data_IF_318538017753
#
_entry.id   IF_318538017753
#
_cell.length_a   1.000
_cell.length_b   1.000
_cell.length_c   1.000
_cell.angle_alpha   90.00
_cell.angle_beta   90.00
_cell.angle_gamma   90.00
#
_symmetry.space_group_name_H-M   'P 1'
#
loop_
_entity.id
_entity.type
_entity.pdbx_description
1 polymer ?
#
# COMPACT_ATOMS: atom_id res chain seq x y z
N UNK A 1 -30.41 11.73 1.58
CA UNK A 1 -30.04 10.52 1.51
C UNK A 1 -28.70 10.17 1.89
N UNK A 2 -28.34 8.94 3.11
CA UNK A 2 -27.49 8.45 3.53
C UNK A 2 -27.48 7.51 2.63
N UNK A 3 -26.55 7.54 1.51
CA UNK A 3 -26.24 6.33 0.95
C UNK A 3 -25.24 5.53 1.51
N UNK A 4 -26.41 4.18 2.00
CA UNK A 4 -25.56 3.33 3.12
C UNK A 4 -24.40 2.23 2.27
N UNK A 5 -23.26 2.77 2.42
CA UNK A 5 -22.39 1.68 1.78
C UNK A 5 -22.68 0.61 1.95
N UNK A 6 -22.57 -0.51 0.83
CA UNK A 6 -22.61 -1.68 1.40
C UNK A 6 -21.95 -2.45 2.22
N UNK A 7 -22.38 -3.44 3.11
CA UNK A 7 -21.87 -3.83 4.38
C UNK A 7 -20.79 -4.46 4.41
N UNK A 8 -20.17 -5.38 2.75
CA UNK A 8 -19.06 -5.95 2.28
C UNK A 8 -17.57 -5.06 2.02
N UNK A 9 -17.98 -3.85 2.24
CA UNK A 9 -17.05 -2.60 2.70
C UNK A 9 -16.33 -2.58 3.87
N UNK A 10 -16.27 -3.44 4.61
CA UNK A 10 -16.04 -3.53 5.93
C UNK A 10 -15.44 -4.68 6.68
N UNK A 11 -15.45 -6.01 5.39
CA UNK A 11 -15.04 -6.59 5.64
C UNK A 11 -13.55 -6.81 4.71
N UNK A 12 -13.12 -7.73 5.63
CA UNK A 12 -11.73 -8.01 5.28
C UNK A 12 -10.97 -6.31 5.82
N UNK A 13 -11.06 -5.62 6.65
CA UNK A 13 -10.40 -4.28 7.10
C UNK A 13 -8.66 -4.62 7.40
N UNK A 14 -8.53 -5.99 7.77
CA UNK A 14 -6.98 -5.92 7.90
C UNK A 14 -6.18 -6.63 6.86
N UNK A 15 -6.83 -6.73 5.65
CA UNK A 15 -6.16 -7.57 4.39
C UNK A 15 -5.70 -6.81 3.86
N UNK A 16 -4.17 -7.35 3.22
CA UNK A 16 -3.41 -6.29 2.14
C UNK A 16 -3.74 -6.57 1.24
N UNK A 17 -3.96 -8.41 0.83
CA UNK A 17 -3.57 -8.86 -0.28
C UNK A 17 -4.79 -7.85 -1.75
N UNK A 18 -4.55 -7.85 -2.30
CA UNK A 18 -5.26 -7.08 -3.86
C UNK A 18 -5.75 -5.63 -3.76
N UNK A 19 -4.30 -4.96 -2.74
CA UNK A 19 -4.82 -3.83 -2.86
C UNK A 19 -3.60 -3.22 -3.80
N UNK A 20 -3.96 -2.56 -4.72
CA UNK A 20 -2.91 -1.94 -5.49
C UNK A 20 -3.08 -0.22 -5.72
N UNK A 21 -1.81 0.35 -5.80
CA UNK A 21 -2.04 1.87 -5.83
C UNK A 21 -2.23 2.58 -6.95
N UNK A 22 -2.52 1.98 -8.03
CA UNK A 22 -3.63 2.50 -9.06
C UNK A 22 -4.87 2.74 -8.75
N UNK A 23 -5.51 2.47 -8.09
CA UNK A 23 -6.45 2.21 -7.24
C UNK A 23 -6.84 2.41 -5.91
N UNK A 24 -5.92 3.33 -5.41
CA UNK A 24 -5.93 3.45 -3.93
C UNK A 24 -5.80 4.62 -3.11
N UNK A 25 -6.63 5.05 -2.01
CA UNK A 25 -6.61 6.40 -1.61
C UNK A 25 -6.09 6.43 0.10
N UNK A 26 -5.42 7.19 0.51
CA UNK A 26 -4.85 7.42 1.76
C UNK A 26 -4.98 8.76 2.11
N UNK A 27 -5.49 8.52 3.01
CA UNK A 27 -5.29 9.83 4.23
C UNK A 27 -3.46 10.64 4.28
N UNK A 28 -3.28 11.95 3.72
CA UNK A 28 -1.86 12.77 3.90
C UNK A 28 -1.25 11.96 5.00
N UNK A 29 -1.98 12.67 6.51
CA UNK A 29 -1.25 12.46 8.13
C UNK A 29 -0.65 11.10 7.88
N UNK A 30 -1.94 10.12 7.56
CA UNK A 30 -1.38 8.80 7.80
C UNK A 30 0.11 8.19 7.15
N UNK A 31 -0.46 8.58 6.01
CA UNK A 31 1.18 8.27 4.65
C UNK A 31 2.05 9.17 5.19
N UNK A 32 1.64 10.01 5.89
CA UNK A 32 3.31 11.07 6.81
C UNK A 32 3.72 10.08 7.49
N UNK A 33 2.58 9.72 7.99
CA UNK A 33 2.98 8.55 10.03
C UNK A 33 4.36 7.60 9.35
N UNK A 34 3.64 6.89 8.45
CA UNK A 34 4.33 5.65 8.11
C UNK A 34 5.60 5.76 7.20
N UNK A 35 5.88 7.09 7.01
CA UNK A 35 6.72 7.66 5.91
C UNK A 35 7.16 7.35 4.30
N UNK A 36 5.52 7.40 3.83
CA UNK A 36 5.43 7.11 3.07
C UNK A 36 5.46 5.82 2.31
N UNK A 37 5.78 5.05 1.08
CA UNK A 37 6.45 4.26 0.25
C UNK A 37 8.00 3.72 0.42
N UNK A 38 8.26 2.48 0.57
CA UNK A 38 9.77 1.86 1.34
C UNK A 38 10.22 1.90 -0.31
N UNK A 39 11.30 2.93 0.02
CA UNK A 39 12.58 2.94 -1.73
C UNK A 39 13.33 1.79 -2.11
N UNK A 40 12.94 0.66 -1.02
CA UNK A 40 14.22 -0.24 -0.65
C UNK A 40 13.49 -1.42 -1.71
N UNK A 41 12.02 -1.23 -2.06
CA UNK A 41 11.75 -1.64 -3.68
C UNK A 41 11.96 -1.23 -4.69
N UNK A 42 12.57 -2.01 -5.43
CA UNK A 42 13.03 -1.49 -7.45
C UNK A 42 12.60 -2.90 -8.17
N UNK A 43 12.47 -2.01 -9.07
CA UNK A 43 11.77 -2.75 -10.44
C UNK A 43 10.02 -2.95 -9.95
N UNK A 44 9.60 -4.49 -10.07
CA UNK A 44 8.17 -4.58 -10.02
C UNK A 44 7.80 -5.43 -8.72
N UNK A 45 6.97 -4.97 -7.92
CA UNK A 45 6.03 -5.77 -7.19
C UNK A 45 6.18 -5.39 -5.65
N UNK A 46 5.16 -6.03 -4.80
CA UNK A 46 4.76 -5.79 -3.70
C UNK A 46 5.30 -4.50 -2.52
N UNK A 47 5.51 -3.17 -3.45
CA UNK A 47 5.31 -1.82 -2.40
C UNK A 47 4.05 -1.49 -2.39
N UNK A 48 2.95 -1.79 -2.62
CA UNK A 48 1.66 -1.77 -2.75
C UNK A 48 1.28 -2.54 -1.47
N UNK A 49 1.68 -3.32 -1.43
CA UNK A 49 1.31 -4.13 -0.19
C UNK A 49 2.26 -4.58 1.18
N UNK A 50 3.31 -3.69 0.60
CA UNK A 50 4.45 -3.49 2.25
C UNK A 50 3.22 -1.77 2.89
N UNK A 51 2.95 -0.92 1.89
CA UNK A 51 2.52 0.24 1.79
C UNK A 51 1.08 0.28 3.37
N UNK A 52 0.20 -0.77 2.56
CA UNK A 52 -0.66 -1.21 3.12
C UNK A 52 -0.59 -2.23 4.08
N UNK A 53 0.46 -3.35 4.46
CA UNK A 53 0.59 -3.57 5.91
C UNK A 53 1.21 -2.26 6.79
N UNK A 54 1.88 -1.80 6.42
CA UNK A 54 2.17 -0.63 7.42
C UNK A 54 1.19 0.08 7.79
N UNK A 55 0.25 0.26 6.79
CA UNK A 55 -1.25 1.42 7.36
C UNK A 55 -1.93 0.22 8.12
N UNK A 56 -1.93 -0.67 8.20
CA UNK A 56 -2.93 -2.27 8.87
C UNK A 56 -2.17 -1.74 10.30
N UNK A 57 -0.69 -2.14 10.58
CA UNK A 57 -0.11 -2.50 11.48
C UNK A 57 0.23 -1.56 12.42
N UNK A 58 -0.24 0.17 11.38
CA UNK A 58 -0.23 1.24 12.25
C UNK A 58 -1.75 1.44 13.06
N UNK A 59 -2.62 0.62 12.71
CA UNK A 59 -4.16 0.58 13.30
C UNK A 59 -5.26 1.31 12.78
N UNK A 60 -4.51 1.22 11.20
CA UNK A 60 -5.57 1.74 9.80
C UNK A 60 -6.68 0.32 9.80
N UNK A 61 -7.55 1.07 8.71
CA UNK A 61 -8.53 0.12 8.76
C UNK A 61 -9.09 -0.07 6.80
N UNK A 62 -8.67 -0.58 6.69
CA UNK A 62 -8.94 -0.67 4.62
C UNK A 62 -10.47 -0.74 4.64
N UNK A 63 -11.36 0.17 3.69
CA UNK A 63 -12.25 -0.02 3.26
C UNK A 63 -12.11 -0.70 2.07
N UNK A 64 -13.03 -1.16 1.32
CA UNK A 64 -13.06 -1.97 0.09
C UNK A 64 -13.75 -0.87 -1.32
N UNK A 65 -13.23 -0.22 -2.25
CA UNK A 65 -13.51 0.80 -3.04
C UNK A 65 -14.20 0.09 -4.48
N UNK A 66 -14.20 -1.48 -4.22
CA UNK A 66 -14.43 -2.21 -5.67
C UNK A 66 -15.77 -1.58 -5.77
N UNK A 67 -15.92 -1.36 -7.20
CA UNK A 67 -17.15 -0.85 -7.59
C UNK A 67 -18.16 0.41 -7.71
N UNK A 68 -17.30 1.39 -6.79
CA UNK A 68 -17.76 2.24 -6.04
C UNK A 68 -16.88 3.55 -7.24
N UNK A 69 -15.85 3.40 -7.68
CA UNK A 69 -15.29 4.46 -8.56
C UNK A 69 -14.25 3.62 -9.79
N UNK A 70 -14.50 3.97 -10.85
CA UNK A 70 -13.73 3.51 -11.96
C UNK A 70 -12.18 3.98 -12.16
N UNK A 71 -11.32 3.81 -12.62
CA UNK A 71 -10.03 4.05 -12.70
C UNK A 71 -10.24 3.52 -14.35
N UNK A 72 -9.28 4.75 -14.84
CA UNK A 72 -8.44 4.68 -16.54
C UNK A 72 -7.08 3.96 -15.96
N UNK A 73 -6.58 3.07 -16.56
CA UNK A 73 -5.46 2.65 -16.39
C UNK A 73 -4.77 2.92 -17.84
N UNK A 74 -3.92 3.70 -18.05
CA UNK A 74 -3.38 3.73 -19.35
C UNK A 74 -2.28 2.96 -19.73
N UNK A 75 -2.24 2.23 -20.83
CA UNK A 75 -1.03 1.23 -20.54
C UNK A 75 0.21 1.77 -20.84
N UNK A 76 1.39 1.40 -19.88
CA UNK A 76 2.68 1.89 -19.87
C UNK A 76 3.31 -0.03 -20.04
N UNK A 77 4.54 0.20 -20.39
CA UNK A 77 5.57 -1.05 -20.27
C UNK A 77 6.02 -1.11 -18.81
N UNK A 78 5.79 -2.22 -18.37
CA UNK A 78 5.92 -2.88 -16.96
C UNK A 78 7.31 -3.08 -17.00
N UNK A 79 8.06 -2.60 -15.77
CA UNK A 79 8.79 -3.33 -14.86
C UNK A 79 9.66 -4.50 -14.81
N UNK A 80 10.51 -4.47 -14.50
CA UNK A 80 11.51 -5.43 -14.53
C UNK A 80 11.32 -6.39 -13.40
N UNK A 81 11.02 -7.90 -14.07
CA UNK A 81 10.44 -8.96 -12.45
C UNK A 81 11.52 -9.67 -11.81
N UNK A 82 12.75 -9.08 -12.29
CA UNK A 82 13.62 -10.05 -11.72
C UNK A 82 14.35 -9.97 -10.34
N UNK A 83 14.03 -8.63 -9.97
CA UNK A 83 13.65 -8.72 -8.62
C UNK A 83 12.69 -8.77 -7.73
N UNK A 84 11.79 -9.72 -8.57
CA UNK A 84 10.50 -9.90 -7.14
C UNK A 84 10.61 -11.05 -6.24
N UNK A 85 11.72 -11.91 -6.06
CA UNK A 85 11.62 -12.82 -5.08
C UNK A 85 12.85 -11.66 -3.54
N UNK A 86 13.28 -10.76 -4.03
CA UNK A 86 14.13 -9.87 -3.04
C UNK A 86 12.46 -8.77 -2.30
N UNK A 87 11.78 -8.34 -3.67
CA UNK A 87 10.69 -7.68 -2.69
C UNK A 87 9.64 -8.39 -2.20
N UNK A 88 9.45 -9.91 -2.53
CA UNK A 88 8.56 -10.65 -1.18
C UNK A 88 9.30 -11.14 -0.01
N UNK A 89 10.70 -10.77 0.30
CA UNK A 89 11.57 -11.08 1.07
C UNK A 89 11.30 -9.80 2.03
N UNK A 90 11.16 -9.25 1.63
CA UNK A 90 11.23 -7.48 2.30
C UNK A 90 9.47 -7.28 2.51
N UNK A 91 8.75 -7.74 2.18
CA UNK A 91 7.31 -8.01 2.39
C UNK A 91 7.07 -8.87 3.59
N UNK A 92 7.74 -9.94 3.08
CA UNK A 92 7.46 -10.87 4.73
C UNK A 92 8.16 -10.19 5.99
N UNK A 93 9.11 -10.00 5.61
CA UNK A 93 10.13 -9.08 7.01
C UNK A 93 8.51 -8.30 7.88
N UNK A 94 8.45 -7.71 6.59
CA UNK A 94 7.37 -6.12 7.65
C UNK A 94 5.94 -6.88 8.15
N UNK A 95 5.73 -7.87 7.39
CA UNK A 95 4.78 -8.76 8.42
C UNK A 95 5.15 -9.19 9.76
N UNK A 96 6.30 -9.92 9.89
CA UNK A 96 6.77 -10.52 10.51
C UNK A 96 6.88 -9.82 11.64
N UNK A 97 7.76 -8.46 11.63
CA UNK A 97 8.06 -7.72 12.48
C UNK A 97 7.15 -7.12 12.84
N UNK A 98 5.85 -6.69 12.15
CA UNK A 98 4.82 -5.78 12.74
C UNK A 98 5.27 -4.50 12.07
N UNK A 99 6.19 -3.88 11.04
CA UNK A 99 6.45 -2.72 10.71
C UNK A 99 5.61 -1.74 10.48
N UNK A 100 5.14 -1.02 11.13
CA UNK A 100 4.70 0.52 10.82
C UNK A 100 5.08 1.79 10.19
N UNK A 101 6.80 1.89 9.45
CA UNK A 101 7.11 2.81 9.26
C UNK A 101 8.52 2.47 8.68
N UNK A 102 8.82 2.66 7.33
CA UNK A 102 9.99 2.79 6.89
C UNK A 102 10.82 3.55 6.97
N UNK A 103 12.26 3.29 7.00
CA UNK A 103 13.38 3.79 7.13
C UNK A 103 13.81 4.66 6.18
N UNK A 104 13.53 3.91 4.74
CA UNK A 104 13.73 5.32 3.77
C UNK A 104 12.31 5.24 3.30
N UNK A 105 11.85 6.88 2.74
CA UNK A 105 10.68 6.85 2.61
C UNK A 105 10.70 8.66 2.61
N UNK A 106 9.16 9.33 2.15
CA UNK A 106 9.32 11.06 2.27
C UNK A 106 10.47 11.80 3.27
N UNK A 107 10.75 11.16 4.38
CA UNK A 107 11.39 12.12 5.11
C UNK A 107 12.87 12.19 4.65
N UNK A 108 13.38 10.98 3.92
CA UNK A 108 14.67 10.57 3.36
C UNK A 108 15.05 11.51 2.04
N UNK A 109 13.47 12.37 1.38
CA UNK A 109 13.46 13.34 -0.05
C UNK A 109 13.96 14.83 0.38
N UNK A 110 15.03 15.02 -0.10
CA UNK A 110 15.76 16.33 -0.18
C UNK A 110 16.46 16.92 0.97
N UNK A 111 16.98 15.59 1.63
CA UNK A 111 18.07 15.61 2.37
C UNK A 111 19.70 15.83 2.24
N UNK A 112 19.66 16.46 0.57
CA UNK A 112 21.04 16.60 0.01
C UNK A 112 21.03 17.77 0.22
#
# INVERSE_FOLDING_TARGET
QTCALPIWRYKNREKWEGAITCNLAVWRDDLYKINGFNQQYHGWGYEDSDLVIRLINSGKHRKEGRYAVGVIHLWHKENDRNLSDININLLKNSIQNKTTITNTGIKNYGTD
#
